data_IF_997371157914
#
_entry.id   IF_997371157914
#
_cell.length_a   1.000
_cell.length_b   1.000
_cell.length_c   1.000
_cell.angle_alpha   90.00
_cell.angle_beta   90.00
_cell.angle_gamma   90.00
#
_symmetry.space_group_name_H-M   'P 1'
#
loop_
_entity.id
_entity.type
_entity.pdbx_description
1 polymer ?
#
# COMPACT_ATOMS: atom_id res chain seq x y z
N UNK A 1 -31.49 -27.92 -5.00
CA UNK A 1 -30.69 -26.62 -5.67
C UNK A 1 -29.80 -25.87 -4.54
N UNK A 2 -28.29 -25.63 -4.78
CA UNK A 2 -27.47 -24.43 -4.04
C UNK A 2 -28.36 -22.86 -4.56
N UNK A 3 -28.49 -22.29 -3.64
CA UNK A 3 -28.96 -20.76 -4.00
C UNK A 3 -27.67 -19.93 -4.56
N UNK A 4 -28.49 -18.76 -5.59
CA UNK A 4 -27.07 -18.15 -6.05
C UNK A 4 -26.27 -17.28 -5.40
N UNK A 5 -26.89 -17.22 -3.65
CA UNK A 5 -26.00 -16.58 -2.78
C UNK A 5 -24.80 -17.57 -2.36
N UNK A 6 -24.94 -18.57 -2.31
CA UNK A 6 -24.11 -19.93 -1.74
C UNK A 6 -22.93 -20.05 -2.71
N UNK A 7 -23.33 -20.40 -3.74
CA UNK A 7 -22.55 -20.25 -5.63
C UNK A 7 -21.60 -18.97 -5.12
N UNK A 8 -22.02 -17.70 -4.93
CA UNK A 8 -21.00 -16.37 -4.71
C UNK A 8 -20.52 -16.77 -3.82
N UNK A 9 -20.84 -17.14 -2.20
CA UNK A 9 -19.46 -17.25 -1.43
C UNK A 9 -18.73 -18.41 -1.24
N UNK A 10 -19.23 -19.23 -2.13
CA UNK A 10 -18.39 -20.33 -2.48
C UNK A 10 -16.98 -20.07 -3.13
N UNK A 11 -17.67 -19.12 -4.35
CA UNK A 11 -17.11 -18.71 -5.38
C UNK A 11 -15.42 -18.11 -4.83
N UNK A 12 -16.41 -16.74 -3.37
CA UNK A 12 -15.16 -16.05 -2.62
C UNK A 12 -14.26 -16.37 -2.25
N UNK A 13 -15.12 -18.00 -1.50
CA UNK A 13 -14.24 -18.78 -0.57
C UNK A 13 -12.89 -19.44 -1.86
N UNK A 14 -13.01 -20.02 -2.75
CA UNK A 14 -11.98 -20.47 -3.47
C UNK A 14 -11.05 -19.64 -4.04
N UNK A 15 -11.50 -18.12 -3.87
CA UNK A 15 -10.87 -17.38 -4.33
C UNK A 15 -10.05 -16.59 -3.07
N UNK A 16 -10.35 -16.65 -1.99
CA UNK A 16 -9.59 -16.25 -0.79
C UNK A 16 -8.47 -17.05 -0.18
N UNK A 17 -8.38 -18.46 -0.71
CA UNK A 17 -8.01 -20.04 -0.59
C UNK A 17 -6.39 -20.10 -1.27
N UNK A 18 -6.59 -18.95 -2.43
CA UNK A 18 -5.53 -19.11 -3.18
C UNK A 18 -4.60 -17.53 -3.04
N UNK A 19 -5.50 -16.61 -2.47
CA UNK A 19 -4.68 -15.50 -2.46
C UNK A 19 -5.12 -14.36 -1.59
N UNK A 20 -4.23 -13.86 -0.09
CA UNK A 20 -4.33 -13.08 0.81
C UNK A 20 -4.93 -11.85 0.47
N UNK A 21 -5.73 -11.28 0.82
CA UNK A 21 -6.43 -10.20 0.29
C UNK A 21 -5.93 -9.23 1.96
N UNK A 22 -5.61 -8.01 1.57
CA UNK A 22 -4.86 -6.78 2.86
C UNK A 22 -6.63 -6.20 3.19
N UNK A 23 -6.37 -6.02 4.07
CA UNK A 23 -7.60 -5.41 4.92
C UNK A 23 -7.51 -3.87 5.22
N UNK A 24 -8.50 -3.26 4.42
CA UNK A 24 -8.16 -1.64 4.45
C UNK A 24 -9.97 -1.15 4.42
N UNK A 25 -9.77 -0.06 4.96
CA UNK A 25 -11.09 0.95 5.19
C UNK A 25 -10.75 2.18 3.98
N UNK A 26 -12.28 2.71 3.78
CA UNK A 26 -12.15 4.09 3.20
C UNK A 26 -11.69 5.26 4.21
N UNK A 27 -10.68 6.06 3.23
CA UNK A 27 -9.34 6.74 3.64
C UNK A 27 -8.23 6.31 4.34
N UNK A 28 -7.91 5.40 4.04
CA UNK A 28 -6.59 4.50 3.58
C UNK A 28 -6.27 5.07 1.99
N UNK A 29 -4.73 5.37 2.01
CA UNK A 29 -4.39 5.15 1.72
C UNK A 29 -3.58 3.92 0.81
N UNK A 30 -3.74 3.54 -0.48
CA UNK A 30 -3.61 2.38 -1.38
C UNK A 30 -2.84 2.56 -2.24
N UNK A 31 -1.59 1.18 -2.33
CA UNK A 31 -1.24 1.11 -3.61
C UNK A 31 -1.70 -0.11 -4.24
N UNK A 32 -2.58 -0.29 -5.90
CA UNK A 32 -2.56 -1.40 -6.27
C UNK A 32 -2.26 -1.71 -7.28
N UNK A 33 -1.37 -2.62 -7.35
CA UNK A 33 -1.05 -3.20 -8.61
C UNK A 33 -1.79 -4.05 -9.43
N UNK A 34 -2.55 -3.53 -10.74
CA UNK A 34 -3.21 -4.16 -11.78
C UNK A 34 -2.63 -4.77 -12.83
N UNK A 35 -2.29 -5.95 -13.24
CA UNK A 35 -1.75 -6.55 -14.91
C UNK A 35 -2.64 -6.02 -15.62
N UNK A 36 -1.91 -5.26 -16.58
CA UNK A 36 -1.86 -4.73 -17.99
C UNK A 36 -1.62 -5.49 -19.02
N UNK A 37 -2.29 -6.43 -19.71
CA UNK A 37 -2.05 -6.80 -21.34
C UNK A 37 -1.51 -5.92 -22.26
N UNK A 38 -0.31 -5.79 -22.48
CA UNK A 38 -0.27 -4.95 -24.05
C UNK A 38 0.23 -6.53 -25.05
N UNK A 39 -0.63 -6.14 -26.10
CA UNK A 39 -0.48 -7.09 -26.89
C UNK A 39 0.07 -8.54 -26.29
N UNK A 40 1.37 -9.26 -26.51
CA UNK A 40 1.96 -10.30 -25.82
C UNK A 40 2.88 -9.76 -24.63
N UNK A 41 2.95 -8.69 -24.02
CA UNK A 41 3.48 -8.62 -22.78
C UNK A 41 2.94 -8.48 -21.95
N UNK A 42 2.91 -8.57 -20.19
CA UNK A 42 2.01 -8.10 -19.13
C UNK A 42 3.41 -7.71 -18.49
N UNK A 43 3.14 -6.72 -17.78
CA UNK A 43 3.09 -5.49 -16.80
C UNK A 43 2.51 -5.43 -15.82
N UNK A 44 2.58 -5.07 -14.64
CA UNK A 44 2.06 -5.00 -13.48
C UNK A 44 2.38 -3.11 -13.66
N UNK A 45 1.18 -2.56 -13.43
CA UNK A 45 0.64 -0.76 -13.53
C UNK A 45 0.21 -0.56 -11.62
N UNK A 46 0.99 0.29 -10.90
CA UNK A 46 0.32 -0.01 -9.81
C UNK A 46 -0.31 1.61 -9.83
N UNK A 47 -1.43 1.79 -9.30
CA UNK A 47 -1.91 2.91 -9.05
C UNK A 47 -2.50 3.20 -7.43
N UNK A 48 -1.78 4.57 -7.18
CA UNK A 48 -1.65 4.71 -5.76
C UNK A 48 -2.43 5.88 -5.53
N UNK A 49 -3.53 5.75 -4.43
CA UNK A 49 -4.31 6.99 -4.64
C UNK A 49 -5.07 6.67 -3.09
N UNK A 50 -6.32 7.24 -2.51
CA UNK A 50 -7.23 7.22 -1.25
C UNK A 50 -8.27 6.12 -1.77
N UNK A 51 -8.52 5.43 -0.70
CA UNK A 51 -10.04 4.89 -1.08
C UNK A 51 -10.96 5.91 -0.38
N UNK A 52 -11.58 5.84 -1.70
CA UNK A 52 -12.90 7.13 -1.26
C UNK A 52 -14.43 6.09 -0.88
N UNK A 53 -14.23 4.99 -1.39
CA UNK A 53 -15.79 4.24 -1.39
C UNK A 53 -15.32 3.01 -1.22
N UNK A 54 -16.01 1.87 -0.61
CA UNK A 54 -15.71 0.11 -0.36
C UNK A 54 -17.15 -0.18 -0.28
N UNK A 55 -17.49 -1.31 -1.40
CA UNK A 55 -19.01 -1.73 -1.30
C UNK A 55 -18.40 -3.30 -1.53
N UNK A 56 -18.80 -3.33 -0.52
CA UNK A 56 -19.04 -4.94 -0.07
C UNK A 56 -20.28 -5.99 -0.57
N UNK A 57 -20.13 -6.75 -1.53
CA UNK A 57 -21.14 -7.55 -2.25
C UNK A 57 -20.91 -8.92 -2.43
N UNK A 58 -20.29 -9.50 -1.52
CA UNK A 58 -19.53 -10.90 -1.84
C UNK A 58 -18.86 -10.90 -3.25
N UNK A 59 -18.91 -11.58 -4.03
CA UNK A 59 -18.14 -11.82 -6.22
C UNK A 59 -17.93 -10.13 -6.22
N UNK A 60 -19.03 -9.52 -6.38
CA UNK A 60 -19.31 -8.30 -6.57
C UNK A 60 -18.71 -7.05 -5.78
N UNK A 61 -18.02 -7.55 -4.49
CA UNK A 61 -17.04 -6.72 -4.27
C UNK A 61 -16.02 -5.34 -4.69
N UNK A 62 -16.22 -4.62 -4.61
CA UNK A 62 -15.19 -3.33 -5.23
C UNK A 62 -14.95 -2.59 -4.47
N UNK A 63 -13.89 -1.49 -4.82
CA UNK A 63 -14.00 -0.25 -4.26
C UNK A 63 -13.32 1.00 -5.45
N UNK A 64 -13.33 1.72 -4.73
CA UNK A 64 -12.49 3.09 -5.49
C UNK A 64 -11.55 3.75 -4.85
N UNK A 65 -10.30 4.10 -5.82
CA UNK A 65 -9.18 4.71 -5.56
C UNK A 65 -9.55 5.95 -5.99
N UNK A 66 -9.08 7.05 -5.62
CA UNK A 66 -8.85 8.74 -6.05
C UNK A 66 -7.25 8.89 -5.87
N UNK A 67 -6.83 9.92 -7.23
CA UNK A 67 -5.74 10.59 -6.73
C UNK A 67 -5.70 11.73 -7.63
N UNK A 68 -4.74 12.49 -7.24
CA UNK A 68 -4.42 13.73 -8.06
C UNK A 68 -3.32 13.17 -9.14
N UNK A 69 -3.38 13.39 -10.72
CA UNK A 69 -2.63 12.78 -11.35
C UNK A 69 -2.90 13.96 -12.63
N UNK A 70 -1.15 14.47 -12.52
CA UNK A 70 -0.72 16.02 -13.68
C UNK A 70 -2.25 17.02 -13.22
N UNK A 71 -2.42 17.48 -12.04
CA UNK A 71 -3.67 18.31 -11.56
C UNK A 71 -4.74 17.66 -12.00
N UNK A 72 -5.27 16.68 -12.24
CA UNK A 72 -6.66 16.49 -12.32
C UNK A 72 -6.66 15.12 -11.85
N UNK A 73 -8.05 15.40 -11.64
CA UNK A 73 -8.96 14.15 -9.92
C UNK A 73 -8.99 13.03 -11.08
N UNK A 74 -7.91 11.78 -10.85
CA UNK A 74 -8.53 9.99 -11.49
C UNK A 74 -9.05 9.50 -10.71
N UNK A 75 -10.26 8.73 -10.76
CA UNK A 75 -10.89 7.75 -10.13
C UNK A 75 -10.46 6.41 -10.86
N UNK A 76 -10.53 5.10 -10.20
CA UNK A 76 -10.43 3.83 -10.71
C UNK A 76 -11.26 3.36 -9.52
N UNK A 77 -12.38 2.66 -9.98
CA UNK A 77 -12.88 1.18 -9.05
C UNK A 77 -12.26 -0.08 -9.97
N UNK A 78 -12.28 -0.60 -8.52
CA UNK A 78 -11.46 -1.98 -8.54
C UNK A 78 -12.37 -3.29 -8.34
N UNK A 79 -12.91 -4.15 -8.99
CA UNK A 79 -13.72 -5.19 -8.10
C UNK A 79 -12.70 -6.12 -7.49
N UNK A 80 -12.68 -6.35 -6.12
CA UNK A 80 -12.10 -6.88 -5.00
C UNK A 80 -10.87 -8.28 -5.48
N UNK A 81 -12.10 -8.99 -6.28
CA UNK A 81 -11.90 -10.23 -6.24
C UNK A 81 -11.34 -10.40 -7.92
N UNK A 82 -11.00 -9.57 -9.13
CA UNK A 82 -10.84 -9.36 -9.89
C UNK A 82 -9.49 -10.73 -9.87
N UNK A 83 -9.11 -11.10 -11.33
CA UNK A 83 -7.63 -11.63 -11.45
C UNK A 83 -6.94 -10.92 -11.94
N UNK A 84 -7.34 -9.72 -12.21
CA UNK A 84 -6.59 -8.39 -12.92
C UNK A 84 -5.74 -7.70 -11.88
N UNK A 85 -6.32 -8.13 -11.03
CA UNK A 85 -5.98 -7.16 -9.48
C UNK A 85 -4.51 -8.33 -8.94
N UNK A 86 -3.77 -7.57 -8.91
CA UNK A 86 -2.38 -8.26 -8.20
C UNK A 86 -2.12 -8.12 -7.12
N UNK A 87 -1.79 -6.98 -6.40
CA UNK A 87 -1.45 -6.48 -5.20
C UNK A 87 -2.27 -5.63 -4.33
N UNK A 88 -2.30 -5.17 -3.31
CA UNK A 88 -2.97 -4.57 -2.51
C UNK A 88 -2.50 -4.27 -1.49
N UNK A 89 -1.68 -3.01 -1.27
CA UNK A 89 -1.00 -2.18 -0.03
C UNK A 89 -1.29 -1.15 0.49
N UNK A 90 -1.38 -1.62 2.22
CA UNK A 90 -1.82 -0.37 2.26
C UNK A 90 -0.68 0.80 2.82
N UNK A 91 -0.61 1.96 2.38
CA UNK A 91 0.85 2.70 2.77
C UNK A 91 0.45 3.56 4.06
N UNK A 92 -0.35 4.40 3.71
CA UNK A 92 -1.24 5.36 5.02
C UNK A 92 -2.72 5.25 5.67
N UNK A 93 -2.53 4.72 7.06
CA UNK A 93 -4.36 4.58 7.24
C UNK A 93 -5.13 5.82 7.57
N UNK A 94 -5.89 6.37 7.02
CA UNK A 94 -6.73 7.57 7.72
C UNK A 94 -7.88 7.33 8.29
N UNK A 95 -7.67 8.57 9.14
CA UNK A 95 -8.85 8.59 10.03
C UNK A 95 -9.85 9.71 9.53
N UNK A 96 -11.42 8.75 8.88
CA UNK A 96 -12.04 9.67 8.53
C UNK A 96 -13.27 8.82 9.24
N UNK A 97 -14.50 9.56 9.22
CA UNK A 97 -15.93 9.52 9.91
C UNK A 97 -16.73 8.97 8.68
N UNK A 98 -16.97 9.44 7.64
CA UNK A 98 -17.61 8.83 6.45
C UNK A 98 -17.30 7.73 6.37
N UNK A 99 -18.46 6.68 5.60
CA UNK A 99 -17.92 5.10 4.59
C UNK A 99 -17.34 5.81 3.53
N UNK A 100 -18.33 6.65 2.74
CA UNK A 100 -18.18 7.16 1.60
C UNK A 100 -17.29 8.67 1.21
N UNK A 101 -16.45 8.92 0.53
CA UNK A 101 -15.70 10.18 0.67
C UNK A 101 -15.71 10.82 -0.28
N UNK A 102 -17.07 11.05 -1.11
CA UNK A 102 -17.53 11.55 -2.34
C UNK A 102 -17.31 13.12 -2.24
N UNK A 103 -17.39 13.80 -1.05
CA UNK A 103 -16.71 15.20 -0.83
C UNK A 103 -15.45 15.89 -0.81
N UNK A 104 -14.34 14.44 -0.99
CA UNK A 104 -13.30 14.58 -1.68
C UNK A 104 -12.82 15.34 -3.08
N UNK A 105 -13.97 15.27 -3.81
CA UNK A 105 -14.03 15.87 -5.38
C UNK A 105 -14.03 16.90 -5.41
N UNK A 106 -14.61 17.65 -4.60
CA UNK A 106 -15.34 19.00 -4.73
C UNK A 106 -13.93 19.60 -3.82
N UNK A 107 -13.06 19.48 -3.05
CA UNK A 107 -11.83 19.11 -2.55
C UNK A 107 -10.06 19.04 -3.01
N UNK A 108 -9.67 20.51 -2.91
CA UNK A 108 -8.16 20.32 -3.47
C UNK A 108 -7.11 21.12 -2.54
N UNK A 109 -5.76 20.36 -2.70
CA UNK A 109 -4.97 21.15 -1.67
C UNK A 109 -4.93 20.56 -0.33
N UNK A 110 -5.04 21.76 0.32
CA UNK A 110 -5.08 21.23 1.58
C UNK A 110 -6.66 20.79 2.35
N UNK A 111 -7.05 21.47 1.89
CA UNK A 111 -8.80 20.98 2.44
C UNK A 111 -9.37 19.25 2.41
N UNK A 112 -8.18 18.46 1.42
CA UNK A 112 -8.53 17.68 0.91
C UNK A 112 -7.54 16.65 1.75
N UNK A 113 -7.31 17.42 2.78
CA UNK A 113 -6.14 16.80 3.47
C UNK A 113 -6.78 16.04 4.46
N UNK A 114 -6.28 13.87 4.50
CA UNK A 114 -6.80 13.33 6.17
C UNK A 114 -5.99 13.04 6.77
N UNK A 115 -6.40 13.20 7.84
CA UNK A 115 -5.58 13.59 9.23
C UNK A 115 -5.06 11.67 9.24
N UNK A 116 -4.14 11.62 9.64
CA UNK A 116 -3.54 10.05 9.64
C UNK A 116 -4.31 9.02 11.17
N UNK A 117 -4.28 7.83 10.98
CA UNK A 117 -4.67 6.86 11.94
C UNK A 117 -4.03 6.17 12.23
N UNK A 118 -3.33 6.88 13.69
CA UNK A 118 -2.08 6.11 14.56
C UNK A 118 -2.41 4.58 14.65
N UNK A 119 -2.23 4.04 13.82
CA UNK A 119 -2.76 2.25 13.76
C UNK A 119 -1.14 1.67 14.65
N UNK A 120 -1.18 1.21 15.77
CA UNK A 120 0.24 0.66 16.41
C UNK A 120 0.16 -0.51 15.51
N UNK A 121 -0.55 -1.35 14.88
CA UNK A 121 0.18 -2.33 13.94
C UNK A 121 -0.46 -1.75 12.27
N UNK A 122 1.08 -1.55 11.46
CA UNK A 122 1.05 -1.81 10.60
C UNK A 122 1.78 -2.69 9.86
N UNK A 123 1.05 -3.61 9.31
CA UNK A 123 1.45 -5.07 9.09
C UNK A 123 2.59 -5.02 7.75
N UNK A 124 3.46 -4.48 8.79
CA UNK A 124 5.32 -5.14 7.82
C UNK A 124 5.41 -5.87 8.47
N UNK A 125 5.48 -7.28 8.33
CA UNK A 125 6.34 -7.97 9.35
C UNK A 125 8.17 -7.60 9.50
N UNK A 126 8.59 -6.66 10.51
CA UNK A 126 9.55 -6.41 10.54
C UNK A 126 10.08 -7.72 11.41
N UNK A 127 10.68 -8.17 10.63
CA UNK A 127 11.90 -8.96 11.31
C UNK A 127 13.10 -8.63 11.97
N UNK A 128 12.86 -7.86 12.72
CA UNK A 128 13.73 -7.49 13.53
C UNK A 128 14.79 -8.09 14.26
N UNK A 129 15.52 -8.24 13.50
CA UNK A 129 16.74 -9.37 13.74
C UNK A 129 17.23 -8.09 14.87
N UNK A 130 17.29 -8.65 16.28
CA UNK A 130 17.96 -7.89 17.25
C UNK A 130 19.45 -7.23 16.67
N UNK A 131 19.47 -6.29 16.71
CA UNK A 131 21.03 -6.11 16.40
C UNK A 131 21.59 -6.21 17.69
N UNK A 132 22.13 -6.70 18.66
CA UNK A 132 22.78 -7.13 19.91
C UNK A 132 23.65 -6.04 19.94
N UNK A 133 23.84 -5.26 21.07
CA UNK A 133 24.77 -4.45 21.07
C UNK A 133 26.30 -4.93 20.64
N UNK A 134 26.67 -3.42 19.92
CA UNK A 134 28.25 -3.77 19.83
C UNK A 134 29.01 -2.48 20.09
N UNK A 135 29.59 -2.83 21.47
CA UNK A 135 30.74 -2.06 22.57
C UNK A 135 31.17 -1.15 22.09
N UNK A 136 30.75 0.59 22.03
CA UNK A 136 31.85 1.34 22.44
C UNK A 136 33.27 0.90 22.75
N UNK A 137 34.65 0.83 21.83
CA UNK A 137 35.63 0.85 21.86
C UNK A 137 36.23 2.10 20.86
N UNK A 138 36.63 2.87 21.77
CA UNK A 138 37.59 3.98 20.90
C UNK A 138 39.12 3.21 20.31
N UNK A 139 39.76 3.76 19.25
CA UNK A 139 41.36 3.85 19.69
C UNK A 139 41.77 5.46 19.18
N UNK A 140 42.38 6.09 19.71
CA UNK A 140 42.96 7.29 19.28
C UNK A 140 43.59 7.18 18.07
N UNK A 141 44.08 8.31 17.00
CA UNK A 141 44.80 8.59 16.07
C UNK A 141 45.99 9.12 16.92
N UNK A 142 47.12 8.18 17.52
CA UNK A 142 47.98 8.87 17.57
C UNK A 142 49.13 9.12 16.73
N UNK A 143 50.03 10.30 16.39
CA UNK A 143 51.08 10.45 15.43
C UNK A 143 51.93 10.04 15.24
N UNK A 144 52.27 9.82 14.31
CA UNK A 144 54.03 9.18 14.25
C UNK A 144 54.17 10.22 13.14
N UNK A 145 55.38 11.08 13.90
CA UNK A 145 56.57 12.06 13.09
C UNK A 145 57.39 10.73 12.91
N UNK A 146 58.06 10.00 11.45
CA UNK A 146 59.29 10.06 11.21
C UNK A 146 60.18 10.95 10.69
N UNK A 147 61.48 11.62 10.97
CA UNK A 147 61.99 12.38 10.19
C UNK A 147 63.35 11.50 9.56
N UNK A 148 63.50 12.26 8.28
CA UNK A 148 64.97 12.44 7.71
C UNK A 148 65.60 10.82 7.04
N UNK A 149 66.10 10.47 6.25
CA UNK A 149 67.21 11.07 5.29
C UNK A 149 67.16 10.50 3.77
N UNK A 150 67.88 11.84 3.32
CA UNK A 150 69.23 11.66 2.49
C UNK A 150 69.12 11.32 1.10
N UNK A 151 69.03 12.23 0.29
CA UNK A 151 69.30 11.69 -0.89
C UNK A 151 69.46 13.62 -1.65
N UNK A 152 70.47 14.47 -1.90
CA UNK A 152 70.82 15.34 -2.51
C UNK A 152 72.40 16.15 -1.80
#
# INVERSE_FOLDING_TARGET
MKNIEEINKEAVKKILSNKKITEFSPGDTVKVGVKIVEGKRERIQFFEGVCIAKKNRNINSSFTVRKISFGEGVERTFALYSPILDTIKVIRSGKVRRAKLYYLRDRKGKSARIAEKIKKKIGIDVATKSIKSIEVAEPNSEKKETENKDKK
#
